data_IF_235687336131
#
_entry.id   IF_235687336131
#
_cell.length_a   1.000
_cell.length_b   1.000
_cell.length_c   1.000
_cell.angle_alpha   90.00
_cell.angle_beta   90.00
_cell.angle_gamma   90.00
#
_symmetry.space_group_name_H-M   'P 1'
#
loop_
_entity.id
_entity.type
_entity.pdbx_description
1 polymer ?
#
# COMPACT_ATOMS: atom_id res chain seq x y z
N UNK A 1 -32.07 -49.31 43.80
CA UNK A 1 -31.24 -48.26 43.32
C UNK A 1 -32.83 -47.11 44.05
N UNK A 2 -31.66 -46.44 44.82
CA UNK A 2 -32.44 -45.37 45.91
C UNK A 2 -31.38 -44.08 46.17
N UNK A 3 -32.26 -42.98 46.25
CA UNK A 3 -31.87 -41.55 46.59
C UNK A 3 -31.57 -41.03 45.85
N UNK A 4 -32.62 -39.90 45.34
CA UNK A 4 -32.47 -38.38 45.40
C UNK A 4 -31.35 -37.33 45.69
N UNK A 5 -31.14 -36.70 44.92
CA UNK A 5 -31.00 -35.15 45.57
C UNK A 5 -29.90 -34.87 46.51
N UNK A 6 -28.97 -33.76 46.86
CA UNK A 6 -29.16 -32.60 47.15
C UNK A 6 -27.66 -31.92 46.87
N UNK A 7 -27.77 -30.58 46.23
CA UNK A 7 -27.00 -29.43 46.47
C UNK A 7 -25.95 -29.13 46.71
N UNK A 8 -24.99 -28.42 45.52
CA UNK A 8 -25.13 -27.27 46.33
C UNK A 8 -24.72 -26.01 45.08
N UNK A 9 -25.35 -24.94 45.19
CA UNK A 9 -25.18 -23.62 43.95
C UNK A 9 -23.85 -23.35 44.32
N UNK A 10 -22.97 -22.58 43.35
CA UNK A 10 -21.95 -21.42 43.80
C UNK A 10 -22.06 -20.96 42.36
N UNK A 11 -22.71 -19.90 42.83
CA UNK A 11 -22.81 -18.69 41.17
C UNK A 11 -21.61 -17.35 41.71
N UNK A 12 -20.85 -17.85 40.78
CA UNK A 12 -19.81 -16.61 40.56
C UNK A 12 -20.25 -15.71 39.53
N UNK A 13 -20.83 -14.83 39.69
CA UNK A 13 -20.70 -13.45 38.76
C UNK A 13 -19.60 -13.40 38.56
N UNK A 14 -18.88 -12.90 37.34
CA UNK A 14 -18.01 -11.84 37.23
C UNK A 14 -17.68 -11.14 35.72
N UNK A 15 -18.70 -10.61 35.21
CA UNK A 15 -18.20 -10.44 34.35
C UNK A 15 -17.33 -9.94 32.66
N UNK A 16 -18.42 -10.00 31.58
CA UNK A 16 -17.99 -9.21 30.36
C UNK A 16 -16.46 -8.91 29.90
N UNK A 17 -16.32 -9.76 29.21
CA UNK A 17 -15.28 -9.23 28.08
C UNK A 17 -16.00 -9.94 27.17
N UNK A 18 -16.63 -9.44 25.85
CA UNK A 18 -16.51 -8.83 24.88
C UNK A 18 -15.85 -7.80 25.48
N UNK A 19 -14.44 -8.10 25.39
CA UNK A 19 -13.35 -8.18 24.15
C UNK A 19 -14.51 -8.25 22.94
N UNK A 20 -14.88 -6.80 22.68
CA UNK A 20 -14.09 -6.12 21.77
C UNK A 20 -13.46 -6.38 20.63
N UNK A 21 -13.64 -7.18 20.03
CA UNK A 21 -13.19 -7.15 18.70
C UNK A 21 -14.10 -5.72 18.29
N UNK A 22 -13.74 -4.73 18.40
CA UNK A 22 -13.08 -3.14 17.93
C UNK A 22 -12.91 -3.91 16.46
N UNK A 23 -13.90 -4.16 15.34
CA UNK A 23 -13.73 -4.14 13.89
C UNK A 23 -13.00 -2.70 13.92
N UNK A 24 -11.83 -2.28 14.20
CA UNK A 24 -11.00 -1.31 13.73
C UNK A 24 -11.21 -1.54 12.40
N UNK A 25 -12.35 -0.68 11.69
CA UNK A 25 -12.28 0.01 10.45
C UNK A 25 -11.30 1.09 10.35
N UNK A 26 -10.34 0.15 10.23
CA UNK A 26 -9.29 1.05 10.02
C UNK A 26 -8.96 0.93 8.03
N UNK A 27 -9.34 1.87 7.37
CA UNK A 27 -8.94 3.09 6.17
C UNK A 27 -7.66 2.41 5.88
N UNK A 28 -7.31 1.77 4.99
CA UNK A 28 -7.53 2.09 3.64
C UNK A 28 -6.85 1.12 3.03
N UNK A 29 -7.20 0.71 1.72
CA UNK A 29 -7.23 0.08 0.11
C UNK A 29 -6.29 0.53 -0.23
N UNK A 30 -5.71 1.89 -0.66
CA UNK A 30 -4.60 3.13 -0.97
C UNK A 30 -5.03 3.86 -0.36
N UNK A 31 -3.57 5.17 0.03
CA UNK A 31 -4.33 6.50 -0.09
C UNK A 31 -5.12 7.09 -0.78
N UNK A 32 -6.48 7.24 -0.95
CA UNK A 32 -7.15 7.84 -1.54
C UNK A 32 -7.10 9.15 -1.09
N UNK A 33 -7.38 10.02 -2.66
CA UNK A 33 -7.25 11.61 -2.61
C UNK A 33 -6.39 12.44 -1.88
N UNK A 34 -4.70 11.53 -2.27
CA UNK A 34 -3.38 11.82 -2.06
C UNK A 34 -3.16 13.63 -3.02
N UNK A 35 -3.53 14.15 -2.24
CA UNK A 35 -3.45 16.10 -2.48
C UNK A 35 -2.24 16.60 -2.62
N UNK A 36 -1.34 17.31 -3.99
CA UNK A 36 -0.34 17.26 -3.51
C UNK A 36 0.59 18.57 -2.68
N UNK A 37 -0.26 19.24 -1.63
CA UNK A 37 0.14 19.52 -0.87
C UNK A 37 0.12 18.74 0.50
N UNK A 38 -0.24 17.82 0.49
CA UNK A 38 0.31 16.30 1.75
C UNK A 38 1.36 16.30 1.55
N UNK A 39 2.26 16.41 0.52
CA UNK A 39 3.67 15.66 -0.44
C UNK A 39 4.70 16.26 0.61
N UNK A 40 5.57 15.81 0.93
CA UNK A 40 6.64 16.58 1.48
C UNK A 40 7.56 16.38 0.53
N UNK A 41 7.92 15.27 -0.44
CA UNK A 41 8.57 14.22 -1.13
C UNK A 41 8.41 13.60 -2.10
N UNK A 42 8.30 13.80 -3.69
CA UNK A 42 8.41 12.86 -4.45
C UNK A 42 9.47 12.51 -5.28
N UNK A 43 9.79 11.11 -5.53
CA UNK A 43 11.33 10.66 -5.96
C UNK A 43 10.85 9.12 -6.82
N UNK A 44 11.02 9.33 -8.07
CA UNK A 44 11.37 8.16 -8.91
C UNK A 44 12.51 7.45 -9.06
N UNK A 45 12.40 6.50 -9.05
CA UNK A 45 13.84 5.74 -8.92
C UNK A 45 13.79 4.49 -10.07
N UNK A 46 14.34 3.96 -11.44
CA UNK A 46 14.92 3.16 -12.19
C UNK A 46 15.67 2.17 -12.17
N UNK A 47 15.63 1.34 -12.75
CA UNK A 47 16.77 0.15 -12.84
C UNK A 47 16.54 0.10 -14.71
N UNK A 48 18.02 1.28 -14.83
CA UNK A 48 18.31 0.91 -15.76
C UNK A 48 19.31 0.22 -16.53
N UNK A 49 19.68 -0.65 -17.73
CA UNK A 49 20.49 -1.32 -18.15
C UNK A 49 22.03 -0.40 -18.91
N UNK A 50 22.71 -0.35 -18.39
CA UNK A 50 23.47 0.29 -19.11
C UNK A 50 25.13 -0.75 -19.06
N UNK A 51 26.35 -0.45 -20.21
CA UNK A 51 27.28 -1.24 -20.37
C UNK A 51 27.11 -3.05 -19.40
N UNK A 52 25.91 -3.32 -19.90
CA UNK A 52 25.72 -4.93 -18.94
C UNK A 52 25.22 -5.14 -17.53
N UNK A 53 25.60 -4.02 -16.96
CA UNK A 53 24.72 -3.60 -15.60
C UNK A 53 23.75 -3.02 -15.31
N UNK A 54 23.13 -3.19 -14.22
CA UNK A 54 21.88 -2.16 -13.96
C UNK A 54 22.24 -1.06 -13.16
N UNK A 55 21.96 -0.53 -13.28
CA UNK A 55 22.50 0.93 -12.27
C UNK A 55 20.72 1.67 -12.23
N UNK A 56 20.48 2.01 -10.47
CA UNK A 56 20.10 2.86 -10.46
C UNK A 56 20.00 3.87 -10.79
N UNK A 57 18.98 4.77 -11.42
CA UNK A 57 18.77 6.30 -11.68
C UNK A 57 17.28 7.04 -10.93
N UNK A 58 17.78 8.29 -10.27
CA UNK A 58 16.91 9.13 -9.46
C UNK A 58 16.22 10.01 -11.10
N UNK A 59 14.73 9.75 -11.09
CA UNK A 59 13.95 10.38 -12.45
C UNK A 59 13.17 11.52 -11.62
N UNK A 60 13.63 12.74 -12.05
CA UNK A 60 13.23 13.87 -11.46
C UNK A 60 12.03 14.21 -12.18
N UNK A 61 10.51 14.28 -11.66
CA UNK A 61 9.45 14.64 -12.36
C UNK A 61 9.39 16.04 -12.27
N UNK A 62 8.39 17.06 -12.81
CA UNK A 62 8.44 17.83 -13.29
C UNK A 62 6.41 18.24 -12.16
N UNK A 63 6.32 19.46 -12.10
CA UNK A 63 5.04 19.27 -11.41
C UNK A 63 3.83 19.09 -12.14
N UNK A 64 3.59 18.91 -13.28
CA UNK A 64 2.66 18.54 -14.60
C UNK A 64 2.20 17.12 -14.51
N UNK A 65 3.98 16.58 -14.43
CA UNK A 65 4.06 15.18 -14.41
C UNK A 65 3.37 14.64 -12.94
N UNK A 66 4.06 15.18 -11.85
CA UNK A 66 3.62 14.91 -10.54
C UNK A 66 2.02 14.98 -10.23
N UNK A 67 1.33 15.87 -11.25
CA UNK A 67 0.05 16.26 -11.22
C UNK A 67 -0.96 15.20 -11.75
N UNK A 68 -0.31 14.37 -12.83
CA UNK A 68 -0.91 13.78 -13.55
C UNK A 68 -0.79 12.40 -13.62
N UNK A 69 0.27 12.14 -12.33
CA UNK A 69 0.60 10.77 -11.77
C UNK A 69 -0.99 10.70 -10.38
N UNK A 70 -0.49 11.67 -10.01
CA UNK A 70 -1.52 11.85 -8.66
C UNK A 70 -2.70 11.77 -9.45
N UNK A 71 -3.71 12.34 -10.36
CA UNK A 71 -5.12 12.46 -11.15
C UNK A 71 -4.82 10.35 -11.01
N UNK A 72 -3.83 9.65 -11.35
CA UNK A 72 -3.67 8.61 -12.31
C UNK A 72 -3.53 7.83 -10.71
N UNK A 73 -3.36 8.32 -9.74
CA UNK A 73 -2.87 7.14 -8.44
C UNK A 73 -4.14 7.67 -7.64
N UNK A 74 -4.87 8.10 -7.68
CA UNK A 74 -6.47 8.73 -6.98
C UNK A 74 -7.46 8.32 -7.65
N UNK A 75 -7.58 7.91 -9.10
CA UNK A 75 -8.34 7.36 -9.92
C UNK A 75 -8.37 5.58 -10.13
N UNK A 76 -7.51 5.14 -9.15
CA UNK A 76 -7.69 3.67 -8.83
C UNK A 76 -8.71 3.05 -8.29
N UNK A 77 -9.45 2.50 -9.08
CA UNK A 77 -11.13 2.16 -8.44
C UNK A 77 -10.60 1.07 -7.18
N UNK A 78 -11.40 0.79 -6.06
CA UNK A 78 -11.10 -0.14 -4.75
C UNK A 78 -10.97 -1.26 -5.13
N UNK A 79 -12.31 -1.88 -6.35
CA UNK A 79 -12.29 -3.69 -7.09
C UNK A 79 -10.72 -3.74 -7.72
N UNK A 80 -10.13 -2.71 -7.76
CA UNK A 80 -8.53 -3.13 -8.50
C UNK A 80 -7.48 -3.40 -7.81
N UNK A 81 -7.84 -3.29 -6.16
CA UNK A 81 -6.65 -3.32 -5.44
C UNK A 81 -7.00 -4.44 -4.64
N UNK A 82 -5.69 -5.54 -4.46
CA UNK A 82 -5.55 -6.40 -3.75
C UNK A 82 -5.11 -6.55 -2.96
N UNK A 83 -4.72 -6.61 -1.23
CA UNK A 83 -4.07 -6.84 -0.18
C UNK A 83 -3.09 -8.06 -0.52
N UNK A 84 -1.88 -7.75 -0.31
CA UNK A 84 -0.73 -8.99 -0.73
C UNK A 84 -0.10 -8.93 0.85
N UNK A 85 0.45 -10.32 1.33
CA UNK A 85 1.52 -10.60 2.36
C UNK A 85 2.68 -9.78 2.17
N UNK A 86 3.04 -9.89 0.33
CA UNK A 86 4.98 -9.75 -0.15
C UNK A 86 5.09 -9.04 -1.04
N UNK A 87 6.07 -8.19 -1.88
CA UNK A 87 6.26 -7.51 -3.19
C UNK A 87 7.29 -8.15 -2.95
N UNK A 88 7.18 -8.73 -4.45
CA UNK A 88 8.29 -9.74 -5.09
C UNK A 88 10.05 -8.62 -5.23
N UNK A 89 10.82 -9.18 -4.75
CA UNK A 89 11.91 -8.73 -4.94
C UNK A 89 12.59 -8.49 -6.70
N UNK A 90 12.26 -8.13 -7.48
CA UNK A 90 12.59 -8.27 -8.81
C UNK A 90 11.29 -6.85 -9.69
N UNK A 91 12.31 -5.83 -9.14
CA UNK A 91 11.48 -4.29 -9.63
C UNK A 91 12.38 -4.06 -10.34
N UNK A 92 11.34 -3.22 -11.55
CA UNK A 92 12.43 -2.59 -12.67
C UNK A 92 12.18 -0.91 -12.08
N UNK A 93 10.97 -0.26 -11.72
CA UNK A 93 11.06 0.98 -11.27
C UNK A 93 10.23 1.04 -9.92
N UNK A 94 10.14 2.37 -9.36
CA UNK A 94 9.38 2.64 -8.17
C UNK A 94 9.07 4.00 -8.00
N UNK A 95 8.41 4.86 -7.30
CA UNK A 95 7.84 6.33 -7.22
C UNK A 95 7.82 5.76 -5.42
N UNK A 96 8.99 6.69 -4.78
CA UNK A 96 8.49 6.84 -3.23
C UNK A 96 7.43 8.12 -3.07
N UNK A 97 7.14 8.43 -2.58
CA UNK A 97 6.50 9.42 -1.87
C UNK A 97 6.50 9.75 -0.24
N UNK A 98 6.72 10.80 -0.07
CA UNK A 98 6.75 10.91 1.48
C UNK A 98 5.70 12.32 2.05
N UNK A 99 5.02 11.46 2.67
CA UNK A 99 4.12 12.33 3.19
C UNK A 99 4.47 13.43 4.09
N UNK A 100 3.89 14.79 4.14
CA UNK A 100 4.30 15.55 5.47
C UNK A 100 3.86 14.46 7.02
N UNK A 101 2.86 13.69 7.37
CA UNK A 101 2.36 13.25 8.38
C UNK A 101 3.48 11.78 8.28
N UNK A 102 4.70 11.41 8.28
CA UNK A 102 5.53 10.32 8.20
C UNK A 102 5.06 8.99 7.76
N UNK A 103 4.18 9.28 6.65
CA UNK A 103 4.33 8.10 6.00
C UNK A 103 4.29 8.15 4.18
N UNK A 104 5.24 7.35 4.10
CA UNK A 104 5.83 6.56 2.69
C UNK A 104 4.83 5.87 2.20
N UNK A 105 4.53 6.38 0.73
CA UNK A 105 4.08 5.31 -0.25
C UNK A 105 5.02 5.21 -1.52
N UNK A 106 5.20 3.72 -1.32
CA UNK A 106 5.54 3.42 -2.25
C UNK A 106 5.01 2.52 -3.37
N UNK A 107 5.00 2.99 -4.97
CA UNK A 107 4.58 2.12 -5.99
C UNK A 107 5.36 1.90 -7.09
N UNK A 108 5.92 0.88 -7.08
CA UNK A 108 6.57 -0.15 -7.57
C UNK A 108 5.94 -0.61 -8.85
N UNK A 109 6.82 -1.19 -9.91
CA UNK A 109 6.41 -2.25 -11.05
C UNK A 109 7.69 -3.05 -11.18
N UNK A 110 7.25 -4.25 -11.35
CA UNK A 110 8.16 -5.24 -12.03
C UNK A 110 8.02 -5.66 -13.28
N UNK A 111 6.86 -4.77 -14.14
CA UNK A 111 7.23 -5.10 -15.81
C UNK A 111 5.62 -5.78 -16.16
N UNK A 112 4.88 -6.42 -15.13
CA UNK A 112 3.36 -7.00 -14.87
C UNK A 112 2.72 -5.88 -14.12
N UNK A 113 2.90 -6.00 -13.25
CA UNK A 113 2.21 -5.22 -11.96
C UNK A 113 2.59 -4.39 -11.03
N UNK A 114 1.78 -3.58 -10.43
CA UNK A 114 2.25 -2.63 -9.57
C UNK A 114 1.62 -3.26 -8.40
N UNK A 115 2.99 -2.60 -7.85
CA UNK A 115 2.93 -2.85 -6.17
C UNK A 115 2.53 -1.63 -5.45
N UNK A 116 1.83 -1.37 -4.34
CA UNK A 116 1.58 -0.43 -3.70
C UNK A 116 1.68 -0.56 -2.06
N UNK A 117 2.80 0.32 -1.62
CA UNK A 117 3.24 -0.34 -0.04
C UNK A 117 3.04 0.94 0.48
N UNK A 118 2.36 1.21 1.77
CA UNK A 118 2.22 2.45 2.60
C UNK A 118 3.00 1.81 3.80
N UNK A 119 3.51 2.39 3.92
CA UNK A 119 4.34 2.33 5.44
C UNK A 119 4.40 4.25 6.00
N UNK A 120 3.62 3.52 7.62
CA UNK A 120 3.47 4.84 8.70
C UNK A 120 3.55 4.05 10.15
N UNK A 121 3.05 5.46 10.93
CA UNK A 121 3.84 4.68 12.30
C UNK A 121 2.89 3.58 13.31
N UNK A 122 1.85 2.58 12.21
CA UNK A 122 1.25 1.53 12.54
C UNK A 122 1.66 0.47 11.94
N UNK A 123 2.08 0.77 10.99
CA UNK A 123 2.85 -0.61 10.31
C UNK A 123 2.92 -0.75 8.50
N UNK A 124 2.86 -1.54 8.36
CA UNK A 124 2.79 -1.90 6.35
C UNK A 124 2.21 -2.48 5.92
N UNK A 125 1.48 -1.80 4.90
CA UNK A 125 0.46 -2.46 3.94
C UNK A 125 0.81 -2.77 2.54
N UNK A 126 0.21 -3.60 2.18
CA UNK A 126 0.87 -4.00 0.95
C UNK A 126 0.18 -4.45 0.21
N UNK A 127 -0.57 -3.94 -1.61
CA UNK A 127 -1.34 -4.18 -2.22
C UNK A 127 -0.31 -4.69 -3.45
N UNK A 128 -1.30 -5.49 -4.43
CA UNK A 128 -1.42 -5.48 -5.88
C UNK A 128 -2.90 -3.99 -6.70
N UNK A 129 -2.21 -3.31 -8.03
CA UNK A 129 -2.82 -2.24 -8.13
C UNK A 129 -3.06 -3.16 -9.68
N UNK A 130 -4.40 -3.48 -10.03
CA UNK A 130 -5.21 -3.99 -11.25
C UNK A 130 -5.30 -2.91 -12.26
N UNK A 131 -4.59 -1.59 -12.54
CA UNK A 131 -4.96 -0.69 -13.20
C UNK A 131 -4.37 -0.11 -14.21
N UNK A 132 -4.87 -0.47 -15.64
CA UNK A 132 -3.94 -0.57 -16.73
C UNK A 132 -3.57 1.03 -17.33
N UNK A 133 -4.38 1.94 -16.81
CA UNK A 133 -3.61 3.44 -17.49
C UNK A 133 -2.42 3.88 -15.95
N UNK A 134 -2.59 2.79 -14.80
CA UNK A 134 -1.48 2.85 -14.30
C UNK A 134 -0.23 2.23 -14.52
N UNK A 135 -0.12 1.58 -15.05
CA UNK A 135 0.55 0.50 -15.43
C UNK A 135 1.05 0.76 -16.65
N UNK A 136 0.49 1.32 -17.90
CA UNK A 136 1.06 2.00 -19.18
C UNK A 136 1.60 3.51 -19.29
N UNK A 137 1.22 4.23 -17.67
CA UNK A 137 2.26 5.09 -17.01
C UNK A 137 3.71 4.80 -16.68
N UNK A 138 3.81 3.49 -16.31
CA UNK A 138 5.12 3.23 -15.78
C UNK A 138 5.69 2.19 -17.31
N UNK A 139 4.96 1.58 -17.95
CA UNK A 139 5.80 1.32 -19.48
C UNK A 139 6.35 2.54 -19.95
N UNK A 140 5.45 3.78 -20.48
CA UNK A 140 5.81 4.57 -20.90
C UNK A 140 7.29 5.47 -20.06
N UNK A 141 6.76 5.50 -18.93
CA UNK A 141 8.51 5.96 -18.37
C UNK A 141 10.10 4.97 -18.70
N UNK A 142 9.27 3.89 -18.41
CA UNK A 142 10.53 2.72 -18.48
C UNK A 142 11.26 3.13 -20.10
N UNK A 143 10.31 3.39 -21.26
CA UNK A 143 10.76 3.28 -22.46
C UNK A 143 11.16 4.32 -22.49
N UNK A 144 11.16 5.70 -22.41
CA UNK A 144 11.70 7.32 -22.29
C UNK A 144 12.40 7.38 -22.00
N UNK A 145 13.16 6.13 -20.77
CA UNK A 145 14.57 6.67 -20.47
C UNK A 145 15.38 5.15 -20.43
N UNK A 146 15.46 4.30 -21.65
CA UNK A 146 15.83 2.94 -22.29
C UNK A 146 16.50 3.87 -23.44
#
# INVERSE_FOLDING_TARGET
>A
MFVKKMFTVLAFFIILALIGCSNVEGSSKIYNNLESDEIAQLRMTMMIMADGYYNEEDITFTQDEINKFLDLYNAVPEERIIEIKQVPSELKTGIVIDLKQETEIRIQYDGDKIYNTIIDVTGQQKYVIHFPELTSFFERKVAENI
#
